data_IF_167487302556
#
_entry.id   IF_167487302556
#
_cell.length_a   1.000
_cell.length_b   1.000
_cell.length_c   1.000
_cell.angle_alpha   90.00
_cell.angle_beta   90.00
_cell.angle_gamma   90.00
#
_symmetry.space_group_name_H-M   'P 1'
#
loop_
_entity.id
_entity.type
_entity.pdbx_description
1 polymer ?
#
# COMPACT_ATOMS: atom_id res chain seq x y z
N UNK A 1 -18.18 2.52 2.50
CA UNK A 1 -16.82 2.54 1.54
C UNK A 1 -16.17 3.31 2.32
N UNK A 2 -14.78 3.20 2.96
CA UNK A 2 -14.09 4.16 3.67
C UNK A 2 -13.15 4.63 2.31
N UNK A 3 -13.44 5.89 1.85
CA UNK A 3 -12.77 6.69 0.93
C UNK A 3 -11.78 7.37 1.68
N UNK A 4 -10.13 6.41 1.97
CA UNK A 4 -9.22 7.15 2.40
C UNK A 4 -8.50 8.41 1.25
N UNK A 5 -9.57 9.33 1.46
CA UNK A 5 -9.24 10.85 0.80
C UNK A 5 -7.74 11.49 1.86
N UNK A 6 -6.48 11.43 1.26
CA UNK A 6 -5.11 12.26 2.02
C UNK A 6 -3.82 11.34 2.03
N UNK A 7 -2.77 11.64 2.58
CA UNK A 7 -1.82 11.54 2.96
C UNK A 7 -1.74 10.23 3.34
N UNK A 8 -2.25 9.31 4.32
CA UNK A 8 -2.02 8.02 4.59
C UNK A 8 -2.29 7.08 4.15
N UNK A 9 -3.34 6.99 3.32
CA UNK A 9 -4.09 5.74 1.90
C UNK A 9 -2.67 6.06 0.74
N UNK A 10 -2.23 7.27 0.46
CA UNK A 10 -0.75 7.17 0.03
C UNK A 10 0.82 6.69 0.28
N UNK A 11 0.72 6.49 1.82
CA UNK A 11 1.87 5.92 2.69
C UNK A 11 1.49 4.52 2.63
N UNK A 12 0.52 3.97 2.73
CA UNK A 12 0.10 2.62 2.11
C UNK A 12 0.28 2.16 1.38
N UNK A 13 -0.24 3.00 -0.10
CA UNK A 13 -0.31 2.24 -1.18
C UNK A 13 1.59 1.98 -1.24
N UNK A 14 2.41 3.24 -1.12
CA UNK A 14 3.92 3.36 -1.11
C UNK A 14 4.69 2.08 -0.59
N UNK A 15 4.05 1.35 0.94
CA UNK A 15 4.56 0.60 1.67
C UNK A 15 4.31 -0.52 0.56
N UNK A 16 3.31 -0.87 0.13
CA UNK A 16 2.31 -1.68 -0.53
C UNK A 16 3.56 -2.46 -1.33
N UNK A 17 3.76 -1.46 -2.65
CA UNK A 17 4.21 -1.22 -3.76
C UNK A 17 5.75 -1.41 -3.38
N UNK A 18 6.61 -1.26 -2.59
CA UNK A 18 7.84 -1.33 -2.27
C UNK A 18 8.30 -2.59 -1.15
N UNK A 19 6.77 -3.01 -0.62
CA UNK A 19 7.54 -3.95 -0.06
C UNK A 19 7.52 -5.41 -1.05
N UNK A 20 6.60 -5.14 -2.38
CA UNK A 20 6.41 -6.37 -3.31
C UNK A 20 7.91 -5.71 -4.18
N UNK A 21 8.37 -4.51 -4.34
CA UNK A 21 9.18 -4.39 -5.53
C UNK A 21 10.55 -4.81 -5.12
N UNK A 22 10.87 -4.90 -3.67
CA UNK A 22 12.26 -5.43 -2.97
C UNK A 22 12.06 -6.62 -2.05
N UNK A 23 10.69 -7.50 -2.49
CA UNK A 23 10.65 -8.60 -1.92
C UNK A 23 10.42 -8.97 -0.43
N UNK A 24 10.18 -7.73 -0.06
CA UNK A 24 10.29 -7.90 1.53
C UNK A 24 9.11 -7.63 2.22
N UNK A 25 9.30 -7.46 3.67
CA UNK A 25 7.91 -7.45 4.38
C UNK A 25 6.97 -6.44 4.27
N UNK A 26 5.86 -6.17 4.98
CA UNK A 26 5.26 -5.33 5.38
C UNK A 26 5.52 -4.70 6.73
N UNK A 27 6.20 -5.64 7.45
CA UNK A 27 6.13 -4.79 8.99
C UNK A 27 7.42 -3.70 8.86
N UNK A 28 8.89 -4.28 7.40
CA UNK A 28 10.13 -3.93 7.82
C UNK A 28 9.31 -2.38 6.48
N UNK A 29 8.90 -2.54 5.44
CA UNK A 29 8.85 -1.30 4.57
C UNK A 29 7.74 -0.17 5.41
N UNK A 30 6.80 -0.75 6.20
CA UNK A 30 5.69 0.00 6.76
C UNK A 30 6.34 1.22 7.83
N UNK A 31 7.73 0.70 8.29
CA UNK A 31 8.38 1.97 8.63
C UNK A 31 8.97 3.10 8.35
N UNK A 32 9.59 2.65 6.94
CA UNK A 32 10.16 3.49 6.22
C UNK A 32 8.95 4.63 5.94
N UNK A 33 7.61 4.54 5.81
CA UNK A 33 7.00 5.54 5.35
C UNK A 33 5.67 5.77 6.22
N UNK A 34 6.11 5.66 7.60
CA UNK A 34 5.48 6.05 9.28
C UNK A 34 4.14 5.40 9.12
N UNK A 35 3.83 4.37 8.73
CA UNK A 35 2.98 3.95 8.73
C UNK A 35 2.62 2.05 9.49
N UNK A 36 1.74 1.72 10.28
CA UNK A 36 1.71 0.98 11.12
C UNK A 36 1.72 -0.33 10.10
N UNK A 37 2.27 -1.92 10.45
CA UNK A 37 2.36 -2.39 9.06
C UNK A 37 0.22 -2.82 9.92
N UNK A 38 -0.25 -3.10 10.72
CA UNK A 38 -1.66 -3.07 10.80
C UNK A 38 -2.42 -2.07 10.38
N UNK A 39 -2.42 -0.76 10.34
CA UNK A 39 -2.96 -0.21 8.93
C UNK A 39 -2.82 -0.26 7.79
N UNK A 40 -1.79 -1.06 7.47
CA UNK A 40 -1.69 -1.45 5.80
C UNK A 40 -2.58 -3.01 5.93
N UNK A 41 -2.55 -3.41 6.64
CA UNK A 41 -3.23 -5.01 6.42
C UNK A 41 -4.64 -4.60 6.76
N UNK A 42 -5.53 -3.59 7.42
CA UNK A 42 -6.90 -3.35 7.58
C UNK A 42 -6.85 -2.95 6.50
N UNK A 43 -5.79 -1.75 5.75
CA UNK A 43 -6.82 -1.15 4.38
C UNK A 43 -6.63 -2.49 3.20
N UNK A 44 -5.53 -3.10 3.10
CA UNK A 44 -5.81 -4.43 2.37
C UNK A 44 -7.13 -5.16 2.32
N UNK A 45 -7.44 -5.61 3.41
CA UNK A 45 -8.71 -6.12 4.02
C UNK A 45 -10.04 -5.56 4.08
N UNK A 46 -9.71 -4.17 4.16
CA UNK A 46 -11.16 -2.89 3.85
C UNK A 46 -11.75 -2.79 2.17
N UNK A 47 -10.21 -2.79 1.32
CA UNK A 47 -10.08 -2.05 -0.24
C UNK A 47 -10.40 -3.38 -1.04
N UNK A 48 -9.66 -5.22 -0.02
CA UNK A 48 -9.16 -5.93 -1.46
C UNK A 48 -8.30 -5.69 -2.82
N UNK A 49 -9.47 -6.47 -3.27
CA UNK A 49 -8.41 -6.66 -4.83
C UNK A 49 -8.27 -5.33 -5.72
N UNK A 50 -9.32 -4.00 -5.03
CA UNK A 50 -9.72 -2.75 -5.70
C UNK A 50 -7.84 -1.95 -5.79
N UNK A 51 -7.25 -2.53 -4.06
CA UNK A 51 -5.97 -2.01 -3.91
C UNK A 51 -4.93 -2.61 -4.55
N UNK A 52 -5.23 -4.12 -5.34
CA UNK A 52 -4.43 -4.40 -5.95
C UNK A 52 -3.84 -3.91 -7.10
N UNK A 53 -5.37 -3.77 -7.74
CA UNK A 53 -5.33 -3.61 -9.11
C UNK A 53 -4.87 -2.05 -9.22
N UNK A 54 -5.13 -1.41 -8.16
CA UNK A 54 -4.81 0.33 -8.40
C UNK A 54 -3.33 -0.01 -8.84
N UNK A 55 -2.42 -0.49 -7.52
CA UNK A 55 -1.25 -0.75 -7.79
C UNK A 55 -0.59 -1.27 -8.27
N UNK A 56 -0.86 -1.90 -9.67
CA UNK A 56 -0.45 -2.41 -10.41
C UNK A 56 -0.78 -1.64 -11.75
N UNK A 57 -1.72 -1.28 -11.82
CA UNK A 57 -1.80 0.09 -12.70
C UNK A 57 -1.02 0.99 -12.60
N UNK A 58 -0.46 1.42 -11.95
CA UNK A 58 0.68 2.30 -11.40
C UNK A 58 2.06 1.94 -11.95
N UNK A 59 2.08 0.65 -11.41
CA UNK A 59 3.87 0.18 -11.63
C UNK A 59 3.44 0.32 -13.46
N UNK A 60 2.55 -0.29 -13.65
CA UNK A 60 2.68 -0.31 -15.16
C UNK A 60 2.61 1.21 -16.50
N UNK A 61 2.54 1.86 -15.26
CA UNK A 61 2.47 3.32 -15.88
C UNK A 61 3.78 3.61 -15.57
N UNK A 62 4.72 3.20 -14.46
CA UNK A 62 6.27 3.42 -14.67
C UNK A 62 6.91 2.51 -15.66
N UNK A 63 7.39 3.61 -16.60
CA UNK A 63 8.39 2.62 -17.58
C UNK A 63 9.88 2.39 -17.51
#
# INVERSE_FOLDING_TARGET
MLNFKGKRGEEVARTLISACLWNDSVENKSRAYGVSPQTVRNYVEEQGVEVIEKLLEQVRKCP
#
